data_IF_219407808056
#
_entry.id   IF_219407808056
#
_cell.length_a   1.000
_cell.length_b   1.000
_cell.length_c   1.000
_cell.angle_alpha   90.00
_cell.angle_beta   90.00
_cell.angle_gamma   90.00
#
_symmetry.space_group_name_H-M   'P 1'
#
loop_
_entity.id
_entity.type
_entity.pdbx_description
1 polymer ?
#
# COMPACT_ATOMS: atom_id res chain seq x y z
N UNK A 1 17.21 -14.62 8.61
CA UNK A 1 16.09 -14.39 7.88
C UNK A 1 15.15 -13.98 8.46
N UNK A 2 14.95 -12.41 8.91
CA UNK A 2 13.50 -12.39 9.12
C UNK A 2 12.37 -12.62 8.42
N UNK A 3 11.23 -13.44 8.99
CA UNK A 3 9.81 -13.48 8.47
C UNK A 3 9.41 -12.72 7.60
N UNK A 4 9.28 -12.70 6.22
CA UNK A 4 8.36 -11.92 5.77
C UNK A 4 7.31 -11.38 6.32
N UNK A 5 7.68 -10.15 7.39
CA UNK A 5 6.27 -10.05 8.58
C UNK A 5 6.05 -9.09 8.06
N UNK A 6 4.66 -8.18 7.96
CA UNK A 6 3.72 -7.37 7.36
C UNK A 6 2.15 -7.63 6.73
N UNK A 7 1.83 -6.52 6.76
CA UNK A 7 0.29 -7.28 6.75
C UNK A 7 0.04 -6.18 5.01
N UNK A 8 0.11 -6.61 4.18
CA UNK A 8 0.02 -6.56 2.76
C UNK A 8 -1.60 -6.11 2.22
N UNK A 9 -1.69 -4.60 1.52
CA UNK A 9 -2.68 -4.44 1.34
C UNK A 9 -2.90 -4.27 -0.37
N UNK A 10 -3.40 -4.63 -0.92
CA UNK A 10 -3.33 -4.94 -2.64
C UNK A 10 -4.36 -3.87 -3.65
N UNK A 11 -3.88 -3.56 -4.64
CA UNK A 11 -4.78 -1.92 -5.04
C UNK A 11 -4.29 -1.78 -6.59
N UNK A 12 -5.33 -1.88 -7.23
CA UNK A 12 -5.31 -1.55 -8.52
C UNK A 12 -5.79 -0.60 -8.72
N UNK A 13 -5.43 -0.08 -9.41
CA UNK A 13 -5.78 1.21 -10.02
C UNK A 13 -4.79 2.07 -11.42
N UNK A 14 -5.70 3.04 -12.04
CA UNK A 14 -4.95 3.49 -13.48
C UNK A 14 -4.19 4.78 -13.01
N UNK A 15 -3.90 4.74 -11.74
CA UNK A 15 -2.83 5.93 -11.25
C UNK A 15 -1.16 5.75 -11.93
N UNK A 16 -0.56 5.72 -12.77
CA UNK A 16 1.00 5.75 -12.71
C UNK A 16 1.61 6.06 -11.18
N UNK A 17 2.48 4.98 -11.22
CA UNK A 17 3.83 5.03 -10.20
C UNK A 17 4.49 6.74 -10.00
N UNK A 18 4.46 7.17 -11.09
CA UNK A 18 5.37 8.28 -10.61
C UNK A 18 4.08 9.17 -9.99
N UNK A 19 3.42 9.26 -10.11
CA UNK A 19 2.27 10.04 -10.11
C UNK A 19 2.14 9.76 -8.28
N UNK A 20 1.60 8.52 -8.08
CA UNK A 20 1.47 7.74 -6.73
C UNK A 20 2.78 8.59 -5.97
N UNK A 21 3.83 7.87 -6.63
CA UNK A 21 5.40 8.62 -5.32
C UNK A 21 5.43 9.95 -5.48
N UNK A 22 5.64 10.68 -6.39
CA UNK A 22 5.55 12.00 -5.88
C UNK A 22 4.27 12.83 -4.88
N UNK A 23 3.13 12.63 -4.99
CA UNK A 23 2.56 12.46 -4.21
C UNK A 23 2.14 12.18 -2.40
N UNK A 24 3.42 11.51 -2.66
CA UNK A 24 3.35 10.24 -1.20
C UNK A 24 5.20 11.26 -0.87
N UNK A 25 5.55 11.89 -1.81
CA UNK A 25 6.96 12.27 -1.22
C UNK A 25 6.57 14.00 -0.51
N UNK A 26 5.57 14.69 -1.14
CA UNK A 26 5.05 15.33 -0.63
C UNK A 26 4.53 15.43 0.79
N UNK A 27 3.84 14.28 0.98
CA UNK A 27 2.69 14.33 2.08
C UNK A 27 3.50 13.60 3.12
N UNK A 28 4.56 12.53 2.38
CA UNK A 28 5.27 11.98 3.84
C UNK A 28 5.88 12.97 4.91
N UNK A 29 6.72 13.86 4.33
CA UNK A 29 6.93 15.58 5.22
C UNK A 29 6.33 15.42 6.41
N UNK A 30 5.20 15.75 6.27
CA UNK A 30 4.22 16.15 6.80
C UNK A 30 4.15 15.66 8.19
N UNK A 31 4.51 14.01 8.48
CA UNK A 31 4.43 13.05 9.24
C UNK A 31 6.38 12.30 9.80
N UNK A 32 6.93 13.62 9.85
CA UNK A 32 8.57 13.52 9.84
C UNK A 32 8.99 11.79 9.48
N UNK A 33 8.51 11.73 8.15
CA UNK A 33 9.14 10.29 7.96
C UNK A 33 10.36 10.59 6.82
N UNK A 34 11.00 9.87 6.39
CA UNK A 34 11.61 9.88 4.85
C UNK A 34 11.02 8.49 4.20
N UNK A 35 11.74 8.73 3.17
CA UNK A 35 11.68 7.98 2.27
C UNK A 35 12.77 7.24 1.42
N UNK A 36 13.05 6.19 1.07
CA UNK A 36 13.85 5.52 0.24
C UNK A 36 13.28 4.77 -1.32
N UNK A 37 13.48 5.37 -2.49
CA UNK A 37 12.98 4.77 -3.33
C UNK A 37 13.98 3.86 -4.29
N UNK A 38 13.81 2.31 -4.54
CA UNK A 38 14.03 1.55 -5.20
C UNK A 38 13.61 0.88 -6.11
N UNK A 39 14.25 -0.18 -7.37
CA UNK A 39 13.59 -0.82 -8.51
C UNK A 39 14.32 -2.25 -8.00
N UNK A 40 13.82 -2.83 -8.45
CA UNK A 40 14.09 -4.50 -8.82
C UNK A 40 13.55 -5.07 -9.61
N UNK A 41 13.81 -5.54 -10.60
CA UNK A 41 13.32 -5.93 -12.43
C UNK A 41 12.18 -4.96 -12.44
N UNK A 42 11.10 -5.18 -12.44
CA UNK A 42 9.63 -4.39 -13.36
C UNK A 42 9.06 -3.72 -12.39
N UNK A 43 9.96 -3.78 -10.65
CA UNK A 43 8.84 -3.80 -9.78
C UNK A 43 9.66 -1.98 -9.11
N UNK A 44 8.84 -1.47 -8.36
CA UNK A 44 9.11 -0.54 -7.58
C UNK A 44 8.64 -0.07 -6.42
N UNK A 45 9.62 -0.16 -5.34
CA UNK A 45 9.26 0.08 -3.72
C UNK A 45 10.05 1.69 -3.23
N UNK A 46 8.97 2.09 -2.23
CA UNK A 46 8.87 3.25 -1.69
C UNK A 46 8.52 2.82 -0.30
N UNK A 47 10.18 3.07 0.04
CA UNK A 47 10.52 2.03 1.66
C UNK A 47 10.10 3.69 2.48
N UNK A 48 9.53 3.69 4.03
CA UNK A 48 9.69 4.68 4.69
C UNK A 48 9.89 4.18 6.36
N UNK A 49 10.68 5.05 6.41
CA UNK A 49 11.44 5.06 7.91
C UNK A 49 11.14 6.42 8.89
N UNK A 50 11.44 6.79 10.11
CA UNK A 50 11.52 8.15 10.53
C UNK A 50 13.05 8.46 10.85
N UNK A 51 13.84 7.18 11.41
CA UNK A 51 15.34 7.68 12.27
C UNK A 51 15.77 6.38 11.56
N UNK A 52 16.84 6.41 11.73
CA UNK A 52 18.28 5.00 11.28
C UNK A 52 18.11 3.85 12.19
N UNK A 53 17.74 4.19 13.46
CA UNK A 53 17.39 3.24 14.39
C UNK A 53 16.36 2.66 14.61
N UNK A 54 14.88 3.23 13.92
CA UNK A 54 14.21 2.54 13.06
C UNK A 54 14.07 1.78 12.08
N UNK A 55 14.91 2.29 11.15
CA UNK A 55 15.05 1.34 9.69
C UNK A 55 16.00 0.34 10.02
N UNK A 56 17.61 0.17 11.10
CA UNK A 56 18.03 -1.28 11.84
C UNK A 56 17.11 -1.92 12.13
N UNK A 57 16.40 -1.49 13.21
CA UNK A 57 15.65 -2.68 13.58
C UNK A 57 14.75 -3.21 12.53
N UNK A 58 14.15 -2.41 11.52
CA UNK A 58 13.54 -3.35 10.65
C UNK A 58 14.30 -4.12 9.78
N UNK A 59 15.96 -3.77 9.26
CA UNK A 59 16.52 -4.98 8.78
C UNK A 59 16.78 -6.09 9.63
N UNK A 60 16.60 -6.10 11.03
CA UNK A 60 16.95 -6.94 11.46
C UNK A 60 15.49 -7.76 12.04
N UNK A 61 14.62 -7.39 12.55
CA UNK A 61 13.27 -7.74 12.60
C UNK A 61 12.25 -7.69 11.73
N UNK A 62 12.05 -6.76 10.96
CA UNK A 62 11.19 -6.92 9.67
C UNK A 62 10.20 -6.04 10.39
N UNK A 63 9.01 -6.02 9.71
CA UNK A 63 8.26 -4.87 9.49
C UNK A 63 7.33 -5.36 11.76
N UNK A 64 7.65 -3.89 12.29
CA UNK A 64 7.32 -3.98 13.54
C UNK A 64 6.83 -2.72 13.77
N UNK A 65 5.74 -2.49 15.33
CA UNK A 65 5.81 -0.90 15.87
C UNK A 65 6.27 -1.27 16.66
N UNK A 66 7.29 0.19 17.30
CA UNK A 66 7.68 0.70 18.11
C UNK A 66 7.14 0.53 19.70
N UNK A 67 7.61 1.49 20.60
CA UNK A 67 7.22 1.89 21.52
C UNK A 67 6.12 2.43 21.68
N UNK A 68 5.86 3.50 21.02
CA UNK A 68 5.36 4.93 20.34
C UNK A 68 4.40 4.55 19.45
N UNK A 69 4.17 3.18 18.83
CA UNK A 69 3.85 2.33 18.17
C UNK A 69 3.23 2.80 17.03
N UNK A 70 4.34 3.31 16.49
CA UNK A 70 5.31 3.70 14.93
C UNK A 70 5.96 2.76 14.52
N UNK A 71 6.34 2.90 13.32
CA UNK A 71 7.06 1.48 12.26
C UNK A 71 7.30 2.07 10.97
N UNK A 72 8.25 1.17 10.52
CA UNK A 72 8.26 1.01 9.11
C UNK A 72 7.41 0.67 7.85
N UNK A 73 7.05 1.27 6.80
CA UNK A 73 6.27 0.91 5.53
C UNK A 73 7.24 0.50 4.23
N UNK A 74 5.99 0.20 3.52
CA UNK A 74 6.14 0.11 2.35
C UNK A 74 5.35 0.13 0.77
N UNK A 75 5.60 0.52 -0.21
CA UNK A 75 4.43 0.74 -0.92
C UNK A 75 5.38 0.47 -2.13
N UNK A 76 4.95 -1.36 -2.46
CA UNK A 76 5.39 -2.02 -3.67
C UNK A 76 4.75 -1.69 -4.85
N UNK A 77 4.94 -1.10 -6.04
CA UNK A 77 4.13 -0.73 -7.55
C UNK A 77 4.84 -1.56 -8.82
N UNK A 78 3.94 -2.06 -9.34
CA UNK A 78 4.75 -2.22 -10.85
C UNK A 78 3.48 -1.49 -11.82
N UNK A 79 3.63 -1.25 -13.20
CA UNK A 79 2.34 -1.78 -14.14
C UNK A 79 2.23 -3.29 -14.56
N UNK A 80 0.93 -3.34 -14.92
CA UNK A 80 0.47 -4.89 -14.89
C UNK A 80 -0.70 -5.06 -15.62
N UNK A 81 -1.07 -6.25 -15.90
CA UNK A 81 -2.06 -6.54 -16.52
C UNK A 81 -3.28 -7.22 -15.36
N UNK A 82 -4.57 -6.69 -15.54
CA UNK A 82 -5.37 -7.39 -14.49
C UNK A 82 -6.76 -7.80 -15.80
N UNK A 83 -6.49 -9.22 -16.11
CA UNK A 83 -6.98 -9.91 -16.53
C UNK A 83 -7.78 -10.80 -15.66
N UNK A 84 -8.95 -11.54 -15.73
CA UNK A 84 -9.33 -12.08 -14.32
C UNK A 84 -11.02 -12.15 -14.41
N UNK A 85 -11.30 -13.24 -13.66
CA UNK A 85 -12.39 -13.29 -13.40
C UNK A 85 -12.76 -12.72 -11.91
N UNK A 86 -13.81 -11.66 -11.34
CA UNK A 86 -14.13 -11.40 -10.20
C UNK A 86 -15.61 -11.63 -9.92
N UNK A 87 -16.63 -12.29 -8.77
CA UNK A 87 -17.58 -12.40 -8.41
C UNK A 87 -17.60 -11.13 -7.87
N UNK A 88 -18.74 -10.45 -8.26
CA UNK A 88 -19.36 -9.41 -7.38
C UNK A 88 -20.70 -9.55 -6.67
N UNK A 89 -20.60 -9.23 -5.33
CA UNK A 89 -21.42 -9.25 -3.87
C UNK A 89 -21.97 -8.06 -4.41
N UNK A 90 -23.60 -8.05 -3.77
CA UNK A 90 -24.46 -7.06 -3.39
C UNK A 90 -23.97 -6.17 -1.97
N UNK A 91 -23.54 -4.99 -1.27
CA UNK A 91 -23.68 -4.28 -0.65
C UNK A 91 -24.73 -3.92 -0.10
N UNK A 92 -25.08 -4.19 1.07
CA UNK A 92 -25.79 -3.58 1.96
C UNK A 92 -27.72 -3.49 1.88
N UNK A 93 -27.84 -4.46 0.67
CA UNK A 93 -29.00 -4.48 0.42
C UNK A 93 -29.52 -3.06 -0.43
N UNK A 94 -28.39 -2.47 -1.45
CA UNK A 94 -28.67 -1.31 -2.25
C UNK A 94 -28.99 -1.82 -3.44
N UNK A 95 -28.66 -3.04 -3.98
CA UNK A 95 -28.87 -3.84 -5.13
C UNK A 95 -29.68 -5.05 -5.04
N UNK A 96 -30.46 -5.42 -5.77
CA UNK A 96 -31.11 -6.66 -6.06
C UNK A 96 -30.46 -7.82 -7.41
N UNK A 97 -29.31 -8.37 -7.24
CA UNK A 97 -28.56 -9.60 -7.64
C UNK A 97 -28.44 -10.28 -6.94
N UNK A 98 -28.11 -11.86 -7.08
CA UNK A 98 -27.49 -12.82 -6.66
C UNK A 98 -25.68 -12.78 -7.04
N UNK A 99 -24.86 -13.17 -6.67
CA UNK A 99 -23.57 -12.86 -6.53
C UNK A 99 -23.23 -13.58 -7.71
N UNK A 100 -22.42 -13.30 -8.91
CA UNK A 100 -22.19 -13.42 -10.32
C UNK A 100 -20.71 -13.10 -10.92
N UNK A 101 -20.38 -13.77 -11.83
CA UNK A 101 -19.03 -13.90 -12.22
C UNK A 101 -18.80 -12.73 -13.02
N UNK A 102 -17.80 -11.71 -13.28
CA UNK A 102 -17.38 -10.52 -14.37
C UNK A 102 -16.21 -10.85 -14.55
N UNK A 103 -15.86 -10.83 -15.88
CA UNK A 103 -14.54 -10.63 -16.99
C UNK A 103 -14.11 -9.55 -16.97
N UNK A 104 -12.80 -9.38 -15.97
CA UNK A 104 -11.89 -8.18 -16.17
C UNK A 104 -10.41 -8.23 -16.96
N UNK A 105 -10.60 -7.31 -17.97
CA UNK A 105 -9.77 -7.39 -19.32
C UNK A 105 -8.85 -6.17 -19.04
N UNK A 106 -8.18 -5.67 -18.50
CA UNK A 106 -6.73 -4.52 -18.50
C UNK A 106 -6.18 -4.88 -18.66
N UNK A 107 -5.22 -4.08 -19.84
CA UNK A 107 -4.06 -4.15 -20.21
C UNK A 107 -2.93 -3.24 -19.63
N UNK A 108 -3.27 -2.18 -19.32
CA UNK A 108 -2.57 -1.06 -18.71
C UNK A 108 -3.51 -0.73 -17.11
N UNK A 109 -3.03 -1.27 -16.74
CA UNK A 109 -2.80 -0.90 -15.27
C UNK A 109 -2.00 -0.96 -13.62
N UNK A 110 -1.77 -0.51 -12.83
CA UNK A 110 -0.84 0.01 -11.89
C UNK A 110 -1.38 -1.28 -10.25
N UNK A 111 -0.63 -1.99 -10.14
CA UNK A 111 -0.63 -2.67 -8.96
C UNK A 111 0.06 -2.41 -7.99
N UNK A 112 -0.56 -1.96 -6.57
CA UNK A 112 0.30 -1.29 -5.46
C UNK A 112 0.01 -2.29 -4.62
N UNK A 113 1.19 -2.74 -3.76
CA UNK A 113 0.78 -3.52 -2.08
C UNK A 113 0.82 -2.36 -1.01
N UNK A 114 0.34 -1.90 -0.22
CA UNK A 114 1.13 -0.98 0.87
C UNK A 114 1.50 -2.34 2.05
N UNK A 115 2.56 -2.34 2.66
CA UNK A 115 2.75 -3.31 3.50
C UNK A 115 3.35 -2.17 4.69
N UNK A 116 2.33 -2.83 5.86
CA UNK A 116 2.26 -2.31 7.01
C UNK A 116 2.65 -3.23 8.12
N UNK A 117 2.90 -2.49 8.98
CA UNK A 117 3.44 -3.42 10.23
C UNK A 117 2.17 -4.11 11.43
N UNK A 118 1.21 -3.87 11.33
CA UNK A 118 0.59 -5.05 12.01
C UNK A 118 -1.35 -4.37 11.04
N UNK A 119 -2.15 -4.88 11.33
CA UNK A 119 -3.52 -4.42 11.08
C UNK A 119 -4.03 -3.46 11.15
N UNK A 120 -4.93 -3.12 10.04
CA UNK A 120 -5.27 -1.27 10.64
C UNK A 120 -6.31 -0.97 11.48
N UNK A 121 -6.61 -2.59 11.84
CA UNK A 121 -8.14 -2.41 13.25
C UNK A 121 -7.05 -2.45 14.44
N UNK A 122 -5.65 -2.90 14.68
CA UNK A 122 -4.91 -3.01 15.95
C UNK A 122 -4.22 -2.07 15.95
N UNK A 123 -3.96 -1.06 14.94
CA UNK A 123 -3.09 0.09 15.38
C UNK A 123 -3.27 1.10 14.57
N UNK A 124 -4.12 2.34 15.01
CA UNK A 124 -4.02 4.10 14.60
C UNK A 124 -2.92 4.31 13.77
N UNK A 125 -1.47 4.36 13.94
CA UNK A 125 -0.37 4.16 13.04
C UNK A 125 -0.65 3.64 11.87
N UNK A 126 -0.95 2.20 11.62
CA UNK A 126 -1.42 2.25 10.30
C UNK A 126 -2.77 2.10 9.37
N UNK A 127 -3.66 2.45 10.71
CA UNK A 127 -5.16 2.80 10.24
C UNK A 127 -4.54 4.43 9.55
N UNK A 128 -4.03 5.61 9.88
CA UNK A 128 -3.47 6.37 9.84
C UNK A 128 -3.04 6.49 8.09
N UNK A 129 -1.74 5.90 8.10
CA UNK A 129 -1.25 5.15 6.84
C UNK A 129 -1.91 4.71 5.82
N UNK A 130 -2.39 3.89 6.09
CA UNK A 130 -3.51 3.03 4.98
C UNK A 130 -4.65 4.22 4.30
N UNK A 131 -5.38 4.69 5.42
CA UNK A 131 -6.15 5.95 5.07
C UNK A 131 -5.49 7.35 3.87
N UNK A 132 -4.40 7.68 4.31
CA UNK A 132 -3.40 8.34 3.82
C UNK A 132 -2.99 8.00 2.45
N UNK A 133 -2.73 6.75 2.08
CA UNK A 133 -2.73 5.92 0.71
C UNK A 133 -4.14 5.83 0.03
N UNK A 134 -5.27 5.64 0.45
CA UNK A 134 -6.54 6.06 -0.14
C UNK A 134 -6.63 7.51 -0.62
N UNK A 135 -6.26 8.32 0.28
CA UNK A 135 -6.60 9.83 -0.01
C UNK A 135 -5.57 10.01 -1.45
N UNK A 136 -4.57 9.65 -1.03
CA UNK A 136 -3.16 9.81 -2.85
C UNK A 136 -4.22 9.29 -3.54
N UNK A 137 -4.46 7.89 -3.85
CA UNK A 137 -5.20 7.19 -4.48
C UNK A 137 -7.08 7.76 -5.53
N UNK A 138 -7.40 8.69 -3.94
CA UNK A 138 -8.35 9.43 -4.75
C UNK A 138 -8.00 11.08 -5.32
N UNK A 139 -7.30 11.16 -4.98
CA UNK A 139 -6.59 12.90 -5.85
C UNK A 139 -6.76 12.98 -7.30
N UNK A 140 -7.66 14.09 -7.30
CA UNK A 140 -7.97 14.48 -8.85
C UNK A 140 -6.44 14.84 -9.38
N UNK A 141 -6.15 14.39 -10.49
CA UNK A 141 -5.41 14.51 -11.49
C UNK A 141 -5.81 16.06 -12.27
#
# INVERSE_FOLDING_TARGET
MAEWSGVMYGFYTNKSIDNIFSSWGKKIASINYKYKRDSFRDEEFLFFYKNDEMQNYHLENGYNLDLDGEGCFCIEAKSTKLNGIATLFEIDNDSNFEPYDINLHFDNVFYYVLILPDLIENSDFCHNIHNLFINILDEKK
#
